data_IF_042596354023
#
_entry.id   IF_042596354023
#
_cell.length_a   1.000
_cell.length_b   1.000
_cell.length_c   1.000
_cell.angle_alpha   90.00
_cell.angle_beta   90.00
_cell.angle_gamma   90.00
#
_symmetry.space_group_name_H-M   'P 1'
#
loop_
_entity.id
_entity.type
_entity.pdbx_description
1 polymer ?
#
# COMPACT_ATOMS: atom_id res chain seq x y z
N UNK A 1 -4.75 15.41 12.90
CA UNK A 1 -4.41 15.67 12.02
C UNK A 1 -5.00 14.92 11.08
N UNK A 2 -5.57 15.67 9.88
CA UNK A 2 -6.05 14.82 8.43
C UNK A 2 -5.48 14.37 7.72
N UNK A 3 -5.36 13.16 7.69
CA UNK A 3 -4.40 12.44 6.05
C UNK A 3 -5.50 12.57 5.22
N UNK A 4 -4.55 12.73 4.13
CA UNK A 4 -5.17 12.57 2.45
C UNK A 4 -5.86 11.24 2.56
N UNK A 5 -6.69 11.10 1.20
CA UNK A 5 -6.75 9.80 0.84
C UNK A 5 -5.99 8.83 0.29
N UNK A 6 -5.89 7.68 1.04
CA UNK A 6 -5.15 6.40 0.64
C UNK A 6 -5.19 6.36 -1.04
N UNK A 7 -6.09 5.90 -1.52
CA UNK A 7 -6.23 5.61 -2.45
C UNK A 7 -5.38 6.53 -3.98
N UNK A 8 -5.06 7.77 -3.36
CA UNK A 8 -4.57 8.67 -4.22
C UNK A 8 -2.99 7.95 -4.88
N UNK A 9 -2.65 7.26 -3.67
CA UNK A 9 -0.92 6.50 -4.69
C UNK A 9 -1.10 6.04 -5.49
N UNK A 10 -2.54 5.04 -5.38
CA UNK A 10 -2.61 3.64 -6.94
C UNK A 10 -3.32 4.69 -7.85
N UNK A 11 -3.32 5.83 -8.19
CA UNK A 11 -4.24 6.59 -9.09
C UNK A 11 -3.27 6.25 -10.43
N UNK A 12 -2.40 6.65 -10.41
CA UNK A 12 -1.46 6.10 -11.99
C UNK A 12 -1.85 4.32 -12.06
N UNK A 13 -1.70 3.67 -11.24
CA UNK A 13 -2.09 1.98 -11.88
C UNK A 13 -3.83 2.50 -12.37
N UNK A 14 -5.07 2.88 -11.40
CA UNK A 14 -6.01 3.06 -12.08
C UNK A 14 -6.47 3.62 -13.38
N UNK A 15 -5.70 4.49 -13.43
CA UNK A 15 -5.57 5.22 -14.69
C UNK A 15 -5.11 4.42 -15.73
N UNK A 16 -4.23 3.55 -15.54
CA UNK A 16 -3.95 2.12 -16.88
C UNK A 16 -5.29 0.82 -16.81
N UNK A 17 -5.62 0.73 -15.75
CA UNK A 17 -6.61 -0.17 -15.42
C UNK A 17 -8.20 0.08 -16.32
N UNK A 18 -8.53 1.58 -15.96
CA UNK A 18 -9.52 2.29 -16.71
C UNK A 18 -9.47 2.57 -18.14
N UNK A 19 -7.55 2.52 -19.06
CA UNK A 19 -7.18 2.64 -20.67
C UNK A 19 -7.39 1.30 -20.72
N UNK A 20 -7.34 0.63 -19.97
CA UNK A 20 -7.65 -1.15 -20.35
C UNK A 20 -8.94 -1.53 -20.44
N UNK A 21 -10.17 -1.00 -19.55
CA UNK A 21 -11.36 -1.49 -19.82
C UNK A 21 -12.20 -0.15 -20.51
N UNK A 22 -11.52 0.96 -20.94
CA UNK A 22 -12.49 1.07 -21.90
C UNK A 22 -12.54 0.68 -23.59
N UNK A 23 -11.40 0.23 -23.50
CA UNK A 23 -10.97 -0.44 -24.98
C UNK A 23 -12.20 -1.56 -25.32
N UNK A 24 -12.72 -1.93 -24.44
CA UNK A 24 -14.13 -2.72 -24.66
C UNK A 24 -15.49 -2.30 -25.30
N UNK A 25 -15.56 -0.56 -25.14
CA UNK A 25 -16.41 0.30 -25.55
C UNK A 25 -16.57 1.33 -26.51
N UNK A 26 -14.94 1.38 -27.88
CA UNK A 26 -14.77 1.63 -28.73
C UNK A 26 -15.68 0.41 -29.56
N UNK A 27 -15.74 -0.44 -29.39
CA UNK A 27 -16.10 -1.62 -30.75
C UNK A 27 -17.58 -1.63 -30.28
N UNK A 28 -18.24 -1.59 -29.23
CA UNK A 28 -19.92 -0.84 -29.29
C UNK A 28 -20.18 -0.11 -29.39
N UNK A 29 -19.30 1.84 -30.02
CA UNK A 29 -19.71 2.91 -30.34
C UNK A 29 -19.57 2.73 -31.65
N UNK A 30 -19.05 2.24 -32.38
CA UNK A 30 -18.14 1.84 -33.72
C UNK A 30 -19.40 1.39 -34.70
N UNK A 31 -21.11 1.27 -34.04
CA UNK A 31 -21.68 0.62 -34.77
C UNK A 31 -22.45 2.18 -35.09
N UNK A 32 -22.18 3.00 -34.74
CA UNK A 32 -22.93 5.01 -35.52
C UNK A 32 -21.92 5.41 -35.94
N UNK A 33 -22.11 5.87 -36.89
CA UNK A 33 -21.78 6.66 -38.31
C UNK A 33 -21.71 8.05 -37.51
N UNK A 34 -21.12 8.89 -37.01
CA UNK A 34 -20.86 10.25 -36.67
C UNK A 34 -19.76 10.53 -35.58
N UNK A 35 -18.15 10.37 -36.13
CA UNK A 35 -17.79 10.28 -35.07
C UNK A 35 -16.89 11.76 -34.83
N UNK A 36 -17.69 12.45 -33.96
CA UNK A 36 -17.02 13.20 -32.68
C UNK A 36 -15.94 13.19 -31.90
N UNK A 37 -14.61 13.93 -32.09
CA UNK A 37 -13.67 14.43 -31.61
C UNK A 37 -13.70 13.36 -30.56
N UNK A 38 -12.52 12.47 -30.45
CA UNK A 38 -12.01 11.41 -29.24
C UNK A 38 -12.23 12.29 -27.96
N UNK A 39 -13.60 12.50 -26.84
CA UNK A 39 -12.96 13.34 -25.57
C UNK A 39 -11.85 12.94 -24.79
N UNK A 40 -11.46 13.18 -24.27
CA UNK A 40 -10.18 12.70 -23.07
C UNK A 40 -11.10 11.41 -22.36
N UNK A 41 -10.55 10.33 -22.46
CA UNK A 41 -11.74 9.22 -22.02
C UNK A 41 -11.68 9.32 -20.27
N UNK A 42 -12.72 9.93 -20.22
CA UNK A 42 -12.25 10.15 -18.14
C UNK A 42 -13.48 9.62 -17.63
N UNK A 43 -13.01 9.22 -16.53
CA UNK A 43 -14.09 8.18 -15.69
C UNK A 43 -13.97 9.42 -14.02
N UNK A 44 -15.41 9.15 -13.43
CA UNK A 44 -15.86 9.64 -12.38
C UNK A 44 -15.38 9.09 -10.99
N UNK A 45 -14.76 9.29 -10.03
CA UNK A 45 -14.16 9.09 -9.08
C UNK A 45 -15.16 9.30 -7.96
N UNK A 46 -15.64 8.82 -7.30
CA UNK A 46 -15.81 9.15 -5.86
C UNK A 46 -15.25 8.79 -4.61
N UNK A 47 -14.52 9.54 -3.83
CA UNK A 47 -13.75 10.19 -2.55
C UNK A 47 -14.81 10.76 -1.66
N UNK A 48 -14.69 10.20 -0.54
CA UNK A 48 -14.58 11.00 1.16
C UNK A 48 -13.43 11.56 1.39
N UNK A 49 -14.30 13.01 2.08
CA UNK A 49 -13.32 14.24 2.23
C UNK A 49 -13.94 14.52 3.42
N UNK A 50 -13.58 14.01 4.35
CA UNK A 50 -14.13 14.46 5.80
C UNK A 50 -15.87 14.12 5.58
N UNK A 51 -16.66 15.23 5.89
CA UNK A 51 -17.86 14.13 5.85
C UNK A 51 -18.52 15.00 4.54
N UNK A 52 -17.96 15.40 3.53
CA UNK A 52 -18.70 15.23 2.47
C UNK A 52 -17.70 14.35 1.49
N UNK A 53 -18.91 13.85 0.19
CA UNK A 53 -18.73 13.41 -0.70
C UNK A 53 -18.52 14.72 -1.82
N UNK A 54 -16.92 14.14 -2.89
CA UNK A 54 -16.82 14.65 -3.62
C UNK A 54 -16.42 13.87 -4.98
N UNK A 55 -16.79 14.12 -5.63
CA UNK A 55 -16.45 13.79 -7.34
C UNK A 55 -15.49 14.34 -8.16
N UNK A 56 -14.33 13.20 -8.52
CA UNK A 56 -13.20 14.09 -8.85
C UNK A 56 -13.45 13.08 -10.67
N UNK A 57 -13.40 13.87 -11.47
CA UNK A 57 -12.91 13.33 -12.88
C UNK A 57 -11.13 12.59 -12.87
N UNK A 58 -11.03 11.55 -13.50
CA UNK A 58 -9.82 10.63 -13.36
C UNK A 58 -9.96 10.25 -15.12
N UNK A 59 -8.32 10.72 -15.19
CA UNK A 59 -8.35 10.50 -17.08
C UNK A 59 -7.78 9.13 -17.23
N UNK A 60 -8.26 8.51 -18.04
CA UNK A 60 -7.60 7.21 -18.70
C UNK A 60 -6.27 7.40 -19.28
N UNK A 61 -5.38 6.13 -19.11
CA UNK A 61 -3.85 6.32 -19.80
C UNK A 61 -4.41 5.82 -21.01
N UNK A 62 -4.24 6.69 -22.24
CA UNK A 62 -3.82 6.17 -23.94
C UNK A 62 -3.10 5.03 -24.05
N UNK A 63 -3.66 4.02 -24.35
CA UNK A 63 -2.27 2.85 -24.44
C UNK A 63 -2.38 2.20 -25.58
N UNK A 64 -0.40 1.96 -26.29
CA UNK A 64 -0.59 1.34 -27.66
C UNK A 64 -1.81 0.42 -27.96
N UNK A 65 -2.12 0.51 -29.64
CA UNK A 65 -3.14 0.06 -30.27
C UNK A 65 -3.08 -1.48 -30.38
N UNK A 66 -1.94 -2.07 -29.68
CA UNK A 66 -1.79 -3.84 -29.47
C UNK A 66 -2.14 -3.90 -28.13
N UNK A 67 -2.80 -2.72 -27.27
CA UNK A 67 -2.96 -3.27 -25.96
C UNK A 67 -4.91 -2.34 -26.11
N UNK A 68 -5.33 -1.79 -27.31
CA UNK A 68 -6.17 -1.20 -27.36
C UNK A 68 -7.57 -2.41 -27.46
N UNK A 69 -7.44 -3.58 -26.81
CA UNK A 69 -8.70 -4.50 -26.76
C UNK A 69 -8.45 -5.38 -25.96
N UNK A 70 -9.57 -5.65 -24.97
CA UNK A 70 -9.53 -6.31 -23.59
C UNK A 70 -9.37 -7.97 -23.98
N UNK A 71 -10.44 -8.34 -25.45
CA UNK A 71 -10.78 -9.45 -25.94
C UNK A 71 -9.46 -10.26 -26.19
N UNK A 72 -8.01 -9.19 -27.04
CA UNK A 72 -6.94 -9.65 -27.43
C UNK A 72 -6.26 -10.14 -25.67
N UNK A 73 -6.24 -9.13 -24.76
CA UNK A 73 -5.41 -9.28 -23.65
C UNK A 73 -4.66 -10.92 -23.31
N UNK A 74 -5.36 -12.05 -23.31
CA UNK A 74 -5.41 -13.22 -23.09
C UNK A 74 -4.70 -13.76 -24.37
N UNK A 75 -4.73 -12.95 -25.79
CA UNK A 75 -4.20 -13.87 -26.69
C UNK A 75 -2.54 -13.44 -26.91
N UNK A 76 -1.98 -12.27 -25.81
CA UNK A 76 -1.23 -11.99 -25.44
C UNK A 76 0.05 -12.69 -24.70
N UNK A 77 1.25 -12.42 -25.14
CA UNK A 77 2.02 -13.71 -24.32
C UNK A 77 1.83 -13.30 -23.20
N UNK A 78 2.45 -14.34 -22.17
CA UNK A 78 2.96 -14.35 -20.89
C UNK A 78 4.32 -13.14 -20.04
N UNK A 79 4.71 -13.37 -21.49
CA UNK A 79 6.17 -12.31 -21.33
C UNK A 79 5.70 -11.00 -21.38
N UNK A 80 4.81 -10.85 -22.18
CA UNK A 80 4.39 -9.31 -22.86
C UNK A 80 3.32 -8.74 -21.85
N UNK A 81 2.49 -9.78 -20.96
CA UNK A 81 1.36 -9.23 -20.11
C UNK A 81 2.26 -8.92 -18.90
N UNK A 82 3.37 -9.68 -18.30
CA UNK A 82 4.39 -9.37 -17.42
C UNK A 82 4.82 -8.25 -17.36
N UNK A 83 5.33 -7.67 -18.27
CA UNK A 83 5.99 -6.86 -18.90
C UNK A 83 4.88 -5.48 -18.78
N UNK A 84 3.84 -5.46 -19.25
CA UNK A 84 3.02 -4.59 -18.97
C UNK A 84 2.76 -4.43 -17.53
N UNK A 85 2.32 -5.54 -17.18
CA UNK A 85 2.52 -5.26 -15.42
C UNK A 85 3.33 -4.15 -14.43
N UNK A 86 4.54 -4.88 -15.20
CA UNK A 86 5.73 -4.24 -14.42
C UNK A 86 6.00 -3.41 -14.78
N UNK A 87 6.15 -2.39 -16.09
CA UNK A 87 5.93 -1.36 -16.75
C UNK A 87 5.24 -0.42 -15.70
N UNK A 88 4.05 -0.83 -16.01
CA UNK A 88 2.79 -0.05 -14.43
C UNK A 88 3.17 0.38 -13.33
N UNK A 89 4.15 -0.92 -12.60
CA UNK A 89 4.27 -0.79 -11.27
C UNK A 89 6.06 -0.12 -11.66
N UNK A 90 6.42 0.19 -12.47
CA UNK A 90 8.04 0.80 -12.38
C UNK A 90 9.03 0.06 -12.32
N UNK A 91 8.61 -1.49 -11.95
CA UNK A 91 10.09 -1.89 -11.54
C UNK A 91 10.26 -3.05 -13.00
N UNK A 92 11.78 -2.99 -12.77
CA UNK A 92 12.46 -3.89 -13.58
C UNK A 92 12.55 -5.47 -13.37
N UNK A 93 12.31 -6.61 -14.28
CA UNK A 93 12.08 -8.24 -13.86
C UNK A 93 13.42 -8.43 -13.24
N UNK A 94 14.85 -7.79 -13.08
CA UNK A 94 15.74 -8.02 -13.03
C UNK A 94 15.59 -7.91 -11.37
N UNK A 95 14.96 -7.31 -10.73
CA UNK A 95 15.22 -6.91 -9.20
C UNK A 95 13.94 -7.67 -8.77
N UNK A 96 13.46 -8.82 -9.45
CA UNK A 96 12.22 -9.75 -9.30
C UNK A 96 13.07 -10.85 -9.40
N UNK A 97 14.27 -11.06 -10.12
CA UNK A 97 14.41 -12.51 -10.11
C UNK A 97 15.11 -13.44 -8.86
N UNK A 98 15.56 -12.71 -7.60
CA UNK A 98 15.92 -13.38 -6.22
C UNK A 98 14.67 -13.98 -5.67
N UNK A 99 13.72 -13.00 -6.03
CA UNK A 99 12.65 -13.27 -5.42
C UNK A 99 11.78 -14.21 -5.27
N UNK A 100 11.20 -14.99 -4.45
CA UNK A 100 10.44 -16.11 -4.21
C UNK A 100 8.90 -16.10 -4.89
N UNK A 101 8.35 -16.67 -6.00
CA UNK A 101 7.52 -16.67 -7.40
C UNK A 101 6.18 -15.55 -6.44
N UNK A 102 5.82 -16.50 -5.41
CA UNK A 102 4.56 -15.84 -4.38
C UNK A 102 4.68 -14.45 -4.22
N UNK A 103 5.86 -14.08 -3.90
CA UNK A 103 6.69 -12.42 -3.56
C UNK A 103 6.71 -11.62 -4.44
N UNK A 104 7.14 -11.96 -5.92
CA UNK A 104 7.18 -11.12 -6.80
C UNK A 104 6.38 -10.20 -6.84
N UNK A 105 4.63 -10.51 -6.85
CA UNK A 105 3.80 -9.38 -7.27
C UNK A 105 3.76 -8.48 -5.97
N UNK A 106 3.79 -8.46 -4.43
CA UNK A 106 3.87 -8.05 -3.36
C UNK A 106 4.90 -7.29 -3.43
N UNK A 107 6.33 -7.20 -4.01
CA UNK A 107 7.67 -6.92 -3.95
C UNK A 107 7.40 -5.74 -4.81
N UNK A 108 6.84 -5.98 -6.20
CA UNK A 108 6.62 -5.38 -7.58
C UNK A 108 6.12 -3.75 -6.85
N UNK A 109 4.70 -4.21 -6.20
CA UNK A 109 3.69 -3.57 -5.72
C UNK A 109 4.44 -2.33 -4.32
N UNK A 110 5.57 -2.95 -3.86
CA UNK A 110 6.36 -2.41 -2.29
C UNK A 110 7.36 -1.61 -3.27
N UNK A 111 7.96 -2.11 -4.28
CA UNK A 111 8.71 -1.07 -4.72
C UNK A 111 8.18 0.34 -5.54
N UNK A 112 6.59 -0.01 -5.94
CA UNK A 112 5.95 1.14 -7.01
C UNK A 112 5.63 2.19 -5.39
N UNK A 113 5.32 1.22 -4.42
CA UNK A 113 4.97 2.28 -3.17
C UNK A 113 6.10 3.28 -2.56
N UNK A 114 6.80 2.06 -2.78
CA UNK A 114 8.13 3.67 -2.28
C UNK A 114 8.36 4.56 -3.31
N UNK A 115 8.04 4.34 -4.72
CA UNK A 115 8.49 5.27 -5.31
C UNK A 115 7.20 6.42 -5.35
N UNK A 116 6.20 6.25 -4.82
CA UNK A 116 4.89 7.35 -4.48
C UNK A 116 4.93 7.59 -3.34
N UNK A 117 5.30 7.21 -2.24
CA UNK A 117 4.67 7.14 -1.28
C UNK A 117 5.20 8.62 -0.30
N UNK A 118 4.17 9.01 0.51
CA UNK A 118 4.60 10.61 1.34
C UNK A 118 5.73 10.55 1.98
N UNK A 119 6.90 11.24 2.39
CA UNK A 119 7.23 11.72 3.10
C UNK A 119 7.46 11.19 4.56
N UNK A 120 6.23 11.17 5.31
CA UNK A 120 5.98 10.28 6.39
C UNK A 120 6.15 9.10 6.53
N UNK A 121 6.41 7.99 5.23
CA UNK A 121 7.05 7.10 5.66
C UNK A 121 8.23 6.82 5.84
N UNK A 122 8.84 5.67 7.12
CA UNK A 122 10.16 6.18 7.46
C UNK A 122 10.46 4.25 7.10
N UNK A 123 12.05 3.67 7.36
CA UNK A 123 12.48 3.16 7.15
C UNK A 123 11.75 1.66 8.09
N UNK A 124 11.77 1.93 9.46
CA UNK A 124 11.06 0.65 10.24
C UNK A 124 9.43 0.44 9.40
N UNK A 125 8.29 1.30 8.88
CA UNK A 125 7.58 0.79 7.86
C UNK A 125 7.55 0.01 6.59
N UNK A 126 9.21 0.24 6.18
CA UNK A 126 9.55 -0.87 5.20
C UNK A 126 9.62 -1.87 5.97
N UNK A 127 10.74 -1.89 6.96
CA UNK A 127 10.87 -3.02 7.53
C UNK A 127 10.06 -4.16 8.06
N UNK A 128 9.14 -3.73 8.49
CA UNK A 128 8.15 -4.20 9.40
C UNK A 128 6.78 -5.18 8.56
N UNK A 129 6.56 -3.96 7.05
CA UNK A 129 6.12 -4.45 6.65
C UNK A 129 6.61 -5.69 5.52
N UNK A 130 8.17 -6.00 5.20
CA UNK A 130 8.66 -6.96 4.72
C UNK A 130 8.87 -7.93 5.90
N UNK A 131 9.43 -7.75 7.54
CA UNK A 131 9.19 -9.04 8.20
C UNK A 131 7.78 -9.64 8.18
N UNK A 132 6.57 -8.89 7.85
CA UNK A 132 5.25 -9.38 8.03
C UNK A 132 5.25 -10.46 6.82
N UNK A 133 5.64 -10.52 5.74
CA UNK A 133 5.83 -10.95 4.19
C UNK A 133 6.47 -12.48 4.48
N UNK A 134 7.07 -12.11 5.48
CA UNK A 134 7.82 -13.46 5.94
C UNK A 134 7.19 -14.75 6.38
N UNK A 135 5.77 -14.49 7.06
CA UNK A 135 4.77 -15.78 7.51
C UNK A 135 4.31 -16.62 6.46
N UNK A 136 4.06 -16.18 5.24
CA UNK A 136 3.81 -17.47 4.36
C UNK A 136 5.03 -18.04 4.06
N UNK A 137 6.18 -17.59 3.68
CA UNK A 137 7.31 -18.41 3.71
C UNK A 137 7.89 -18.95 4.89
N UNK A 138 7.75 -18.57 5.91
CA UNK A 138 7.56 -19.61 7.29
C UNK A 138 6.83 -21.07 7.33
N UNK A 139 6.32 -20.43 6.88
CA UNK A 139 4.70 -21.74 7.26
C UNK A 139 5.16 -22.81 5.92
N UNK A 140 5.44 -22.57 5.41
CA UNK A 140 6.56 -23.05 3.94
C UNK A 140 7.07 -24.22 4.48
N UNK A 141 8.25 -23.72 5.43
CA UNK A 141 9.29 -23.86 5.66
C UNK A 141 9.16 -24.86 6.95
N UNK A 142 7.67 -25.12 7.63
CA UNK A 142 7.44 -25.75 9.00
C UNK A 142 6.89 -26.79 8.82
N UNK A 143 5.91 -26.51 6.77
CA UNK A 143 5.17 -27.91 6.64
C UNK A 143 5.88 -28.29 5.31
N UNK A 144 7.37 -28.52 5.26
CA UNK A 144 7.72 -29.03 4.34
C UNK A 144 8.34 -30.36 4.80
N UNK A 145 7.30 -31.45 4.13
CA UNK A 145 7.78 -33.28 4.87
C UNK A 145 9.48 -33.46 4.93
N UNK A 146 10.35 -32.84 3.91
CA UNK A 146 11.57 -33.32 3.80
C UNK A 146 12.57 -33.00 5.07
N UNK A 147 12.39 -32.20 6.53
CA UNK A 147 13.64 -31.63 6.87
C UNK A 147 13.12 -31.48 8.45
N UNK A 148 13.50 -32.88 8.96
CA UNK A 148 13.60 -32.65 10.66
C UNK A 148 14.74 -32.35 11.22
N UNK A 149 14.96 -31.31 10.68
CA UNK A 149 16.52 -30.40 10.90
C UNK A 149 16.27 -28.71 11.58
N UNK A 150 17.41 -28.85 12.14
CA UNK A 150 17.34 -27.04 13.21
C UNK A 150 16.94 -26.06 12.68
N UNK A 151 16.51 -26.15 11.24
CA UNK A 151 15.80 -25.03 10.28
C UNK A 151 14.53 -24.81 10.83
N UNK A 152 13.83 -25.80 10.94
CA UNK A 152 12.37 -25.74 11.52
C UNK A 152 12.22 -25.68 12.85
N UNK A 153 12.80 -25.41 13.65
CA UNK A 153 13.03 -25.02 15.01
C UNK A 153 13.33 -23.59 14.38
N UNK A 154 14.25 -23.34 14.30
CA UNK A 154 14.38 -21.89 14.04
C UNK A 154 13.55 -20.91 13.21
N UNK A 155 12.30 -21.58 12.43
CA UNK A 155 11.08 -21.10 11.67
C UNK A 155 10.17 -21.01 12.73
N UNK A 156 9.97 -22.01 13.25
CA UNK A 156 8.79 -22.43 14.32
C UNK A 156 8.79 -20.94 15.62
N UNK A 157 10.12 -21.03 16.39
CA UNK A 157 10.51 -19.81 17.39
C UNK A 157 10.52 -18.30 16.50
N UNK A 158 10.36 -18.47 15.06
CA UNK A 158 10.20 -16.68 14.67
C UNK A 158 9.02 -16.70 14.66
N UNK A 159 7.93 -17.65 13.88
CA UNK A 159 6.62 -17.87 13.93
C UNK A 159 5.89 -17.38 14.95
N UNK A 160 6.61 -18.15 16.21
CA UNK A 160 5.64 -17.60 17.75
C UNK A 160 6.53 -16.28 17.83
N UNK A 161 7.29 -15.77 18.08
CA UNK A 161 7.81 -14.28 18.18
C UNK A 161 6.87 -13.47 17.33
N UNK A 162 6.33 -13.91 15.94
CA UNK A 162 5.82 -13.06 15.22
C UNK A 162 3.93 -12.94 15.89
N UNK A 163 3.57 -14.13 16.28
CA UNK A 163 2.34 -14.35 17.05
C UNK A 163 2.33 -13.52 18.42
N UNK A 164 3.30 -13.28 19.16
CA UNK A 164 3.21 -12.30 20.41
C UNK A 164 3.39 -11.21 20.07
N UNK A 165 3.88 -10.86 19.05
CA UNK A 165 4.24 -9.62 18.71
C UNK A 165 2.38 -8.86 18.46
N UNK A 166 1.83 -10.12 17.51
CA UNK A 166 0.65 -9.70 17.12
C UNK A 166 -0.18 -9.85 18.25
N UNK A 167 -0.36 -10.38 19.47
CA UNK A 167 -1.46 -10.34 20.87
C UNK A 167 -0.80 -9.48 21.42
N UNK A 168 0.02 -8.91 21.66
CA UNK A 168 0.58 -7.94 22.36
C UNK A 168 0.25 -6.26 21.45
N UNK A 169 -1.14 -6.73 20.62
CA UNK A 169 -1.07 -5.68 19.69
C UNK A 169 -2.63 -5.98 19.19
N UNK A 170 -3.85 -6.42 20.13
CA UNK A 170 -5.23 -6.34 19.94
C UNK A 170 -6.29 -4.85 19.51
N UNK A 171 -6.77 -5.62 18.39
CA UNK A 171 -7.51 -4.73 18.10
C UNK A 171 -8.02 -3.50 19.09
N UNK A 172 -7.89 -1.73 18.70
CA UNK A 172 -8.60 -1.10 19.14
C UNK A 172 -7.55 -0.58 20.51
N UNK A 173 -6.22 -1.64 20.48
CA UNK A 173 -4.95 -0.66 21.14
C UNK A 173 -5.11 0.84 20.37
N UNK A 174 -4.55 1.73 21.13
CA UNK A 174 -4.10 3.47 20.79
C UNK A 174 -3.39 3.19 19.51
N UNK A 175 -4.18 3.45 18.11
CA UNK A 175 -3.38 2.56 16.89
C UNK A 175 -2.49 4.59 16.07
N UNK A 176 -1.30 4.06 16.08
CA UNK A 176 -0.97 5.43 15.49
C UNK A 176 -1.56 5.39 14.00
N UNK A 177 -2.12 6.92 13.99
CA UNK A 177 -2.64 6.91 12.48
C UNK A 177 -1.80 7.02 11.82
N UNK A 178 -0.73 7.75 11.63
CA UNK A 178 0.23 7.81 10.78
C UNK A 178 0.58 6.49 10.22
N UNK A 179 0.81 5.55 11.16
CA UNK A 179 1.47 4.33 10.96
C UNK A 179 0.49 3.28 9.77
N UNK A 180 -0.68 3.49 10.40
CA UNK A 180 -1.90 3.39 9.78
C UNK A 180 -1.90 3.73 8.39
N UNK A 181 -2.13 5.03 7.91
CA UNK A 181 -2.53 5.82 7.25
C UNK A 181 -1.15 5.32 5.81
N UNK A 182 0.18 5.35 6.10
CA UNK A 182 0.91 4.69 5.61
C UNK A 182 0.58 3.00 5.29
N UNK A 183 0.44 2.17 5.75
CA UNK A 183 0.26 0.70 5.47
C UNK A 183 -1.02 0.60 4.65
N UNK A 184 -2.10 1.36 5.21
CA UNK A 184 -3.48 2.00 3.61
C UNK A 184 -2.66 2.03 2.24
N UNK A 185 -1.73 2.97 2.45
CA UNK A 185 -1.39 3.20 0.71
C UNK A 185 -0.95 2.62 0.21
N UNK A 186 -0.18 1.46 0.84
CA UNK A 186 0.86 0.49 0.35
C UNK A 186 -0.79 -0.85 0.35
N UNK A 187 -1.63 -1.20 0.83
CA UNK A 187 -2.86 -2.03 0.52
C UNK A 187 -3.40 -1.24 -0.24
N UNK A 188 -3.61 -0.30 -0.75
CA UNK A 188 -4.18 0.61 -1.77
C UNK A 188 -3.53 -0.02 -3.25
N UNK A 189 -2.48 0.03 -2.55
CA UNK A 189 -1.18 -0.01 -4.58
C UNK A 189 -1.99 -1.61 -4.29
N UNK A 190 -1.33 -2.25 -3.47
CA UNK A 190 -1.73 -4.27 -3.60
C UNK A 190 -2.73 -4.62 -3.82
N UNK A 191 -4.11 -3.62 -3.95
CA UNK A 191 -5.48 -4.17 -4.09
C UNK A 191 -4.90 -3.82 -6.06
N UNK A 192 -5.65 -2.45 -6.18
CA UNK A 192 -4.94 -2.74 -7.62
C UNK A 192 -4.33 -2.98 -8.07
N UNK A 193 -2.68 -3.46 -7.72
CA UNK A 193 -1.53 -4.04 -8.63
C UNK A 193 -2.14 -5.02 -8.39
N UNK A 194 -2.74 -6.20 -7.91
CA UNK A 194 -3.92 -7.15 -7.63
C UNK A 194 -4.83 -7.57 -8.81
N UNK A 195 -6.03 -6.24 -8.95
CA UNK A 195 -7.04 -6.26 -10.19
C UNK A 195 -6.53 -5.96 -11.70
N UNK A 196 -5.00 -5.09 -11.46
CA UNK A 196 -4.56 -5.40 -12.72
C UNK A 196 -3.36 -6.34 -13.39
N UNK A 197 -3.01 -7.46 -12.29
CA UNK A 197 -2.41 -8.89 -12.03
C UNK A 197 -3.66 -9.55 -12.86
N UNK A 198 -4.90 -9.41 -12.61
CA UNK A 198 -5.87 -10.12 -12.78
C UNK A 198 -6.63 -9.92 -14.06
N UNK A 199 -6.71 -8.41 -14.78
CA UNK A 199 -7.19 -7.95 -15.95
C UNK A 199 -6.22 -8.31 -16.97
N UNK A 200 -4.67 -8.70 -16.51
CA UNK A 200 -4.23 -9.10 -17.55
C UNK A 200 -4.09 -10.82 -17.67
N UNK A 201 -4.90 -11.30 -17.35
CA UNK A 201 -4.56 -13.06 -16.85
C UNK A 201 -3.44 -13.24 -15.85
N UNK A 202 -3.66 -13.08 -14.73
CA UNK A 202 -2.88 -13.18 -13.81
C UNK A 202 -1.35 -13.70 -14.41
N UNK A 203 -0.48 -12.75 -14.77
CA UNK A 203 0.87 -13.10 -15.59
C UNK A 203 2.06 -13.16 -14.49
N UNK A 204 1.91 -12.79 -12.79
CA UNK A 204 2.51 -13.39 -11.75
C UNK A 204 1.43 -14.06 -11.03
N UNK A 205 1.76 -15.18 -9.96
CA UNK A 205 1.27 -15.71 -9.15
C UNK A 205 0.35 -14.71 -8.02
N UNK A 206 -0.69 -14.92 -7.83
CA UNK A 206 -1.27 -13.92 -6.59
C UNK A 206 -0.82 -14.82 -5.62
N UNK A 207 -0.55 -13.84 -4.54
CA UNK A 207 0.03 -13.99 -3.01
C UNK A 207 -1.58 -14.51 -2.38
N UNK A 208 -1.29 -15.83 -1.11
CA UNK A 208 -1.86 -15.87 0.21
C UNK A 208 -1.98 -14.70 0.76
N UNK A 209 -2.71 -13.75 0.43
CA UNK A 209 -3.79 -12.22 1.51
C UNK A 209 -3.52 -12.65 3.25
N UNK A 210 -4.07 -13.95 3.07
CA UNK A 210 -3.72 -14.14 4.73
C UNK A 210 -2.37 -14.67 5.52
N UNK A 211 -1.44 -15.00 4.40
CA UNK A 211 -0.33 -14.89 5.11
C UNK A 211 0.74 -14.06 4.72
N UNK A 212 -0.10 -12.89 3.86
CA UNK A 212 0.99 -12.07 3.38
C UNK A 212 1.27 -10.77 4.32
N UNK A 213 0.06 -10.24 4.88
CA UNK A 213 0.18 -8.80 5.54
C UNK A 213 -1.08 -9.54 6.82
N UNK A 214 -0.82 -9.12 8.10
CA UNK A 214 -1.58 -8.77 9.23
C UNK A 214 -1.40 -7.17 9.75
N UNK A 215 -2.35 -6.79 10.29
CA UNK A 215 -2.39 -5.28 10.64
C UNK A 215 -1.06 -5.41 11.71
N UNK A 216 -1.95 -5.97 12.72
CA UNK A 216 -1.66 -6.08 14.10
C UNK A 216 -0.11 -6.58 13.96
N UNK A 217 0.02 -7.85 13.36
CA UNK A 217 1.89 -7.93 13.03
C UNK A 217 2.38 -6.54 12.88
N UNK A 218 2.18 -5.92 11.67
CA UNK A 218 3.13 -4.71 10.98
C UNK A 218 2.99 -4.07 12.06
N UNK A 219 2.03 -3.20 12.95
CA UNK A 219 1.94 -2.60 13.39
C UNK A 219 2.53 -3.12 14.95
N UNK A 220 2.64 -4.00 15.38
CA UNK A 220 3.61 -4.47 16.71
C UNK A 220 4.84 -4.34 16.19
N UNK A 221 5.47 -5.02 14.93
CA UNK A 221 6.73 -4.92 14.63
C UNK A 221 7.18 -3.72 14.46
N UNK A 222 6.53 -2.92 13.89
CA UNK A 222 6.62 -0.81 13.72
C UNK A 222 7.28 -0.64 15.22
N UNK A 223 6.16 -1.25 16.73
CA UNK A 223 7.15 -0.46 18.10
C UNK A 223 8.44 -1.30 18.30
N UNK A 224 8.48 -2.54 18.13
CA UNK A 224 9.17 -2.83 18.27
C UNK A 224 10.66 -2.59 17.78
N UNK A 225 10.69 -1.96 16.44
CA UNK A 225 11.57 -1.84 15.73
C UNK A 225 11.97 -0.17 16.56
N UNK A 226 11.07 0.62 16.61
CA UNK A 226 10.80 2.31 17.40
C UNK A 226 11.81 1.87 18.43
N UNK A 227 11.71 0.86 19.44
CA UNK A 227 12.49 0.52 20.75
C UNK A 227 13.84 0.04 20.62
N UNK A 228 13.89 -0.08 19.53
CA UNK A 228 15.39 -0.47 19.27
C UNK A 228 16.07 -1.58 19.15
N UNK A 229 14.49 -2.67 18.89
CA UNK A 229 14.61 -4.09 18.59
C UNK A 229 15.64 -3.98 17.24
N UNK A 230 16.32 -4.47 16.42
CA UNK A 230 17.33 -4.51 15.36
C UNK A 230 16.51 -5.75 14.52
N UNK A 231 16.45 -5.79 13.37
CA UNK A 231 16.20 -6.85 12.26
C UNK A 231 16.32 -7.96 12.09
N UNK A 232 18.13 -7.99 12.29
CA UNK A 232 18.92 -9.20 12.67
C UNK A 232 18.83 -9.52 13.88
N UNK A 233 18.21 -9.05 14.90
CA UNK A 233 18.31 -9.38 16.32
C UNK A 233 17.05 -10.63 16.27
N UNK A 234 15.81 -10.18 15.31
CA UNK A 234 14.32 -10.87 15.53
C UNK A 234 15.02 -12.57 14.08
N UNK A 235 15.69 -11.66 13.19
CA UNK A 235 15.96 -13.08 12.38
C UNK A 235 17.00 -14.05 13.07
N UNK A 236 17.41 -13.57 13.81
CA UNK A 236 19.05 -13.93 14.81
C UNK A 236 18.53 -15.82 14.67
N UNK A 237 17.03 -16.11 14.91
CA UNK A 237 17.06 -17.54 15.02
C UNK A 237 16.84 -18.06 13.71
N UNK A 238 16.37 -17.71 12.53
CA UNK A 238 15.91 -18.44 11.66
C UNK A 238 16.74 -17.42 10.04
N UNK A 239 17.95 -18.25 10.10
CA UNK A 239 18.97 -17.78 9.12
C UNK A 239 18.39 -17.88 7.35
N UNK A 240 17.72 -18.66 7.07
CA UNK A 240 16.51 -18.49 5.83
C UNK A 240 15.61 -17.71 6.01
N UNK A 241 15.08 -17.00 6.94
CA UNK A 241 14.28 -16.00 7.06
C UNK A 241 14.96 -14.60 7.27
N UNK A 242 16.49 -15.09 7.50
CA UNK A 242 16.84 -13.09 7.41
C UNK A 242 17.95 -13.24 6.16
N UNK A 243 17.95 -13.99 5.30
CA UNK A 243 18.66 -14.25 3.73
C UNK A 243 17.49 -13.76 3.07
N UNK A 244 16.30 -14.76 3.10
CA UNK A 244 15.27 -14.01 2.76
C UNK A 244 14.86 -12.07 2.43
N UNK A 245 14.49 -12.36 3.24
CA UNK A 245 14.16 -10.89 3.96
C UNK A 245 15.24 -9.77 3.64
N UNK A 246 16.96 -10.23 3.51
CA UNK A 246 18.05 -9.40 3.18
C UNK A 246 17.51 -9.43 1.25
N UNK A 247 16.61 -10.09 0.75
CA UNK A 247 16.80 -10.51 -0.71
C UNK A 247 15.40 -9.15 -0.90
N UNK A 248 14.54 -9.48 -0.19
CA UNK A 248 13.19 -8.47 -0.26
C UNK A 248 13.77 -7.13 -0.28
N UNK A 249 14.64 -7.01 1.28
CA UNK A 249 14.82 -5.70 1.35
C UNK A 249 15.83 -4.54 0.44
N UNK A 250 16.54 -6.17 -0.34
CA UNK A 250 17.80 -5.35 -1.14
C UNK A 250 17.01 -5.30 -2.52
N UNK A 251 16.24 -5.54 -3.15
CA UNK A 251 15.29 -5.30 -4.08
C UNK A 251 14.34 -3.74 -3.91
N UNK A 252 14.15 -3.92 -2.93
CA UNK A 252 13.17 -2.59 -2.77
C UNK A 252 14.16 -1.27 -2.83
N UNK A 253 14.75 -1.26 -2.13
CA UNK A 253 16.19 -0.30 -1.63
C UNK A 253 16.21 0.29 -2.72
N UNK A 254 16.80 -0.49 -4.01
CA UNK A 254 16.93 0.61 -5.17
C UNK A 254 15.66 1.44 -5.66
N UNK A 255 14.35 1.42 -5.05
CA UNK A 255 13.14 2.05 -5.19
C UNK A 255 12.79 2.95 -4.68
N UNK A 256 13.49 3.09 -3.01
CA UNK A 256 13.54 3.90 -1.70
C UNK A 256 13.78 5.07 -1.89
N UNK A 257 13.22 6.07 -1.75
CA UNK A 257 14.01 7.65 -2.13
C UNK A 257 15.48 7.29 -0.80
N UNK A 258 16.13 8.04 -0.98
CA UNK A 258 17.52 8.26 -0.50
C UNK A 258 17.63 8.52 1.09
N UNK A 259 16.58 9.38 1.03
CA UNK A 259 16.31 10.06 2.66
C UNK A 259 15.80 9.16 3.84
N UNK A 260 14.77 7.86 2.91
CA UNK A 260 14.26 6.88 4.23
C UNK A 260 15.37 6.15 4.70
N UNK A 261 16.91 6.42 4.34
CA UNK A 261 17.99 5.54 4.67
C UNK A 261 19.01 6.47 5.60
N UNK A 262 18.29 8.14 4.97
CA UNK A 262 19.38 8.83 6.05
C UNK A 262 19.39 9.01 7.65
N UNK A 263 20.09 9.14 8.45
CA UNK A 263 20.24 9.06 9.78
C UNK A 263 19.77 10.65 10.05
N UNK A 264 18.53 10.76 11.53
CA UNK A 264 17.92 11.33 11.42
C UNK A 264 19.22 12.82 12.06
N UNK A 265 19.13 13.84 10.75
CA UNK A 265 19.82 15.37 11.02
C UNK A 265 19.14 15.91 12.78
N UNK A 266 19.98 16.18 13.78
CA UNK A 266 19.36 16.94 14.25
C UNK A 266 18.94 18.32 13.88
N UNK A 267 17.26 18.58 13.88
CA UNK A 267 17.08 19.72 13.38
C UNK A 267 17.09 20.70 14.18
N UNK A 268 17.96 21.66 14.22
CA UNK A 268 18.20 22.72 15.61
C UNK A 268 17.44 23.83 14.90
N UNK A 269 16.26 23.84 15.53
CA UNK A 269 15.33 24.94 15.61
C UNK A 269 15.72 25.85 16.40
N UNK A 270 16.26 26.70 16.15
CA UNK A 270 16.81 28.11 17.16
C UNK A 270 15.29 29.02 16.74
N UNK A 271 14.36 28.61 18.23
CA UNK A 271 12.86 29.60 18.42
C UNK A 271 13.66 31.11 17.96
N UNK A 272 13.79 31.99 17.01
CA UNK A 272 13.49 33.21 16.89
C UNK A 272 12.30 33.68 17.45
N UNK A 273 12.52 34.28 18.69
CA UNK A 273 11.69 34.99 19.66
C UNK A 273 10.93 36.50 19.20
N UNK A 274 9.50 36.13 17.87
CA UNK A 274 9.04 37.82 17.82
C UNK A 274 8.28 37.75 19.08
N UNK A 275 8.67 39.48 19.55
CA UNK A 275 8.16 39.89 21.03
C UNK A 275 6.96 41.10 20.54
N UNK A 276 6.08 40.45 21.22
CA UNK A 276 4.52 40.28 20.32
C UNK A 276 4.55 41.97 21.74
N UNK A 277 4.49 43.58 21.32
CA UNK A 277 4.28 44.47 21.75
C UNK A 277 2.56 44.23 22.08
N UNK A 278 1.67 44.71 22.88
CA UNK A 278 0.63 44.95 23.03
C UNK A 278 -0.26 45.81 22.49
N UNK A 279 -1.49 46.06 22.33
CA UNK A 279 -2.37 46.81 22.18
C UNK A 279 -3.59 46.73 22.57
N UNK A 280 -3.88 46.88 23.57
CA UNK A 280 -5.71 46.45 24.41
C UNK A 280 -6.63 47.48 23.70
N UNK A 281 -7.83 46.84 23.06
CA UNK A 281 -8.69 47.75 22.59
C UNK A 281 -10.65 46.68 22.91
N UNK A 282 -11.74 47.66 23.79
CA UNK A 282 -12.54 47.14 24.40
C UNK A 282 -13.86 47.35 23.54
N UNK A 283 -14.44 46.28 23.46
CA UNK A 283 -15.73 46.00 23.05
C UNK A 283 -16.62 45.90 22.01
N UNK A 284 -18.03 46.22 21.38
CA UNK A 284 -18.50 45.26 22.77
C UNK A 284 -19.70 43.51 21.85
N UNK A 285 -19.98 43.19 23.22
CA UNK A 285 -20.15 41.59 22.58
C UNK A 285 -21.82 41.99 22.04
N UNK A 286 -22.31 41.17 21.14
CA UNK A 286 -23.58 40.83 20.57
C UNK A 286 -24.37 39.59 20.87
N UNK A 287 -25.22 38.81 21.29
CA UNK A 287 -25.48 37.42 21.27
C UNK A 287 -26.98 37.33 20.35
N UNK A 288 -25.98 36.64 19.60
CA UNK A 288 -27.15 35.78 18.76
C UNK A 288 -27.48 34.09 19.21
N UNK A 289 -28.45 34.05 20.15
CA UNK A 289 -29.34 32.76 20.36
C UNK A 289 -30.08 32.18 18.85
N UNK A 290 -29.54 31.10 18.26
CA UNK A 290 -30.35 30.22 17.84
C UNK A 290 -30.18 29.12 18.13
N UNK A 291 -31.70 28.39 18.46
CA UNK A 291 -31.99 26.62 19.12
C UNK A 291 -31.72 26.09 17.60
N UNK A 292 -31.62 24.82 17.97
CA UNK A 292 -31.92 23.70 17.05
C UNK A 292 -31.52 22.61 17.39
N UNK A 293 -32.71 21.54 17.77
CA UNK A 293 -32.66 20.19 18.09
C UNK A 293 -31.22 19.23 18.24
N UNK A 294 -31.69 18.65 19.48
CA UNK A 294 -30.77 17.48 19.66
C UNK A 294 -31.61 16.22 18.63
N UNK A 295 -30.87 15.92 17.62
CA UNK A 295 -31.27 14.36 17.13
C UNK A 295 -31.11 13.47 17.67
N UNK A 296 -30.92 12.19 18.01
CA UNK A 296 -30.83 10.86 18.80
C UNK A 296 -29.67 10.48 17.55
N UNK A 297 -28.87 9.85 18.29
CA UNK A 297 -27.50 8.55 18.06
C UNK A 297 -28.44 7.84 17.84
N UNK A 298 -28.51 7.03 16.33
CA UNK A 298 -28.43 5.86 16.02
C UNK A 298 -28.31 5.37 14.98
N UNK A 299 -27.82 4.56 14.30
CA UNK A 299 -27.80 4.22 12.96
C UNK A 299 -26.72 4.89 12.18
N UNK A 300 -25.18 4.44 12.02
CA UNK A 300 -24.63 3.90 10.68
C UNK A 300 -23.78 3.21 11.01
N UNK A 301 -23.47 1.96 11.57
CA UNK A 301 -22.52 1.16 11.75
C UNK A 301 -23.26 0.10 10.27
N UNK A 302 -22.02 0.39 9.30
CA UNK A 302 -21.58 -0.29 8.10
C UNK A 302 -20.30 -0.31 7.88
N UNK A 303 -19.56 -1.32 8.52
CA UNK A 303 -17.94 -1.47 7.62
C UNK A 303 -17.64 -2.20 6.75
N UNK A 304 -16.99 -0.68 6.35
CA UNK A 304 -16.69 -1.28 5.13
C UNK A 304 -15.08 -1.25 4.80
N UNK A 305 -14.46 -2.66 4.78
CA UNK A 305 -13.58 -2.87 4.07
C UNK A 305 -12.17 -3.05 4.96
N UNK A 306 -11.77 -2.06 5.94
CA UNK A 306 -10.73 -1.90 5.98
C UNK A 306 -10.82 -2.47 7.65
N UNK A 307 -11.37 -3.11 8.29
CA UNK A 307 -11.22 -3.95 9.12
C UNK A 307 -11.40 -5.41 8.94
N UNK A 308 -10.84 -5.97 7.81
CA UNK A 308 -10.31 -7.24 7.44
C UNK A 308 -9.66 -7.50 6.44
N UNK A 309 -7.83 -7.09 7.26
CA UNK A 309 -6.86 -7.51 6.62
C UNK A 309 -5.55 -6.70 7.47
#
# INVERSE_FOLDING_TARGET
MQKPNAHRISLPIRQIIYGLLLNISSHLENMSLNASPLQPLAFSEVERINRNIKTSIVDAVELPKDLSDLSKLTELSLARRQMLLLETLKVKQTILDPIPTSLKLPIAVSCYWLQHMEPKAKLHHLQALLLGMLLGPLHAIINSPDKEDLREDGAKMLCEEFQRVKEQTPPGTRLDLDTAHVFCQWQCCLQMGLYLNQLLSTPLPEPDLTRLYSGSLVHGLCRQLLLSTSVESLLSMCPEAKQLYEHLFNATRSYAPAELFLPRSKSNSKKKRQKKQGTKWQGPVRMLRDSGQQMRQEDILRPGFCAWL
#
